data_IF_464541875620
#
_entry.id   IF_464541875620
#
_cell.length_a   1.000
_cell.length_b   1.000
_cell.length_c   1.000
_cell.angle_alpha   90.00
_cell.angle_beta   90.00
_cell.angle_gamma   90.00
#
_symmetry.space_group_name_H-M   'P 1'
#
loop_
_entity.id
_entity.type
_entity.pdbx_description
1 polymer ?
#
# COMPACT_ATOMS: atom_id res chain seq x y z
N UNK A 1 -7.59 -13.84 3.68
CA UNK A 1 -6.41 -14.63 4.13
C UNK A 1 -5.12 -13.84 3.63
N UNK A 2 -4.46 -13.37 4.31
CA UNK A 2 -3.15 -12.69 3.43
C UNK A 2 -2.33 -13.40 2.64
N UNK A 3 -1.66 -12.67 1.38
CA UNK A 3 -1.15 -13.52 0.38
C UNK A 3 -0.24 -12.60 -0.48
N UNK A 4 0.87 -12.86 -1.26
CA UNK A 4 1.26 -11.86 -2.14
C UNK A 4 0.05 -11.36 -3.44
N UNK A 5 -0.86 -12.47 -3.46
CA UNK A 5 -1.59 -11.42 -4.71
C UNK A 5 -2.54 -10.91 -4.04
N UNK A 6 -2.58 -10.20 -2.57
CA UNK A 6 -2.86 -9.20 -2.07
C UNK A 6 -2.39 -8.08 -1.94
N UNK A 7 -0.90 -8.05 -2.39
CA UNK A 7 -0.39 -6.66 -2.38
C UNK A 7 -0.28 -5.82 -3.26
N UNK A 8 -0.12 -4.39 -3.18
CA UNK A 8 -0.44 -3.48 -3.90
C UNK A 8 1.08 -2.85 -3.84
N UNK A 9 1.58 -1.90 -5.13
CA UNK A 9 2.82 -0.98 -5.05
C UNK A 9 2.40 0.46 -4.54
N UNK A 10 3.02 0.79 -3.61
CA UNK A 10 2.61 2.53 -3.54
C UNK A 10 4.47 3.15 -4.27
N UNK A 11 4.09 3.74 -5.06
CA UNK A 11 5.16 4.54 -5.86
C UNK A 11 5.74 5.73 -5.10
N UNK A 12 7.19 5.46 -4.50
CA UNK A 12 7.29 6.94 -3.49
C UNK A 12 8.53 7.88 -4.63
N UNK A 13 7.74 8.56 -5.24
CA UNK A 13 9.19 9.68 -6.39
C UNK A 13 10.16 10.27 -5.39
N UNK A 14 10.89 11.04 -6.45
CA UNK A 14 11.63 12.36 -6.13
C UNK A 14 11.37 13.05 -5.06
N UNK A 15 10.08 13.62 -5.38
CA UNK A 15 8.99 14.60 -4.69
C UNK A 15 7.65 13.81 -5.45
N UNK A 16 6.78 13.33 -3.81
CA UNK A 16 5.21 13.34 -3.89
C UNK A 16 4.35 14.03 -3.17
N UNK A 17 3.48 14.15 -3.74
CA UNK A 17 2.31 15.45 -3.39
C UNK A 17 2.01 14.45 -1.97
N UNK A 18 1.77 15.21 -1.04
CA UNK A 18 1.29 15.22 0.32
C UNK A 18 0.52 16.73 0.53
N UNK A 19 -0.75 16.55 0.28
CA UNK A 19 -1.93 17.21 1.08
C UNK A 19 -1.66 18.56 0.06
N UNK A 20 -1.35 18.37 -1.26
CA UNK A 20 -1.16 20.17 -2.34
C UNK A 20 0.52 20.04 -1.99
N UNK A 21 1.09 20.01 -1.79
CA UNK A 21 2.25 20.22 -1.14
C UNK A 21 3.58 19.02 -1.88
N UNK A 22 4.63 19.78 -2.45
CA UNK A 22 5.53 18.65 -3.11
C UNK A 22 6.91 18.36 -1.55
N UNK A 23 6.40 17.20 -1.62
CA UNK A 23 8.03 16.91 -0.54
C UNK A 23 8.47 16.14 -1.38
N UNK A 24 9.88 16.49 -0.66
CA UNK A 24 11.28 15.53 -1.36
C UNK A 24 11.35 13.92 -0.49
N UNK A 25 11.79 13.06 -1.60
CA UNK A 25 12.24 11.81 -0.95
C UNK A 25 12.65 12.01 0.25
N UNK A 26 14.14 12.67 0.52
CA UNK A 26 14.77 12.95 1.65
C UNK A 26 14.07 13.42 3.09
N UNK A 27 13.14 14.52 2.76
CA UNK A 27 12.38 15.28 3.96
C UNK A 27 10.82 14.26 4.09
N UNK A 28 10.57 13.23 3.22
CA UNK A 28 9.54 12.33 3.54
C UNK A 28 9.23 11.56 4.88
N UNK A 29 8.42 11.59 5.77
CA UNK A 29 7.86 10.93 6.67
C UNK A 29 6.98 9.83 6.78
N UNK A 30 7.15 9.07 7.71
CA UNK A 30 6.44 7.89 8.00
C UNK A 30 4.88 8.28 7.75
N UNK A 31 4.54 9.71 8.61
CA UNK A 31 2.77 9.68 8.62
C UNK A 31 3.24 10.56 6.91
N UNK A 32 3.57 10.27 6.16
CA UNK A 32 3.77 10.70 4.47
C UNK A 32 3.52 9.40 3.74
N UNK A 33 3.93 8.39 4.68
CA UNK A 33 3.77 7.29 3.70
C UNK A 33 2.29 6.77 3.98
N UNK A 34 2.31 7.04 5.24
CA UNK A 34 0.74 6.53 5.73
C UNK A 34 -0.38 7.15 4.58
N UNK A 35 -0.25 8.34 4.45
CA UNK A 35 -1.13 9.07 3.41
C UNK A 35 -1.06 8.80 2.29
N UNK A 36 0.33 8.49 1.59
CA UNK A 36 0.26 7.97 0.26
C UNK A 36 -0.13 6.36 0.15
N UNK A 37 -0.15 5.34 0.81
CA UNK A 37 -0.61 4.09 1.44
C UNK A 37 -2.47 4.96 1.54
N UNK A 38 -2.61 5.42 2.18
CA UNK A 38 -4.32 5.33 2.37
C UNK A 38 -4.87 6.20 0.43
N UNK A 39 -3.74 7.00 -0.01
CA UNK A 39 -4.55 7.27 -1.38
C UNK A 39 -4.66 6.06 -2.01
N UNK A 40 -3.24 5.35 -2.02
CA UNK A 40 -3.51 4.12 -3.08
C UNK A 40 -4.71 3.10 -2.69
N UNK A 41 -5.16 2.93 -1.59
CA UNK A 41 -6.50 2.02 -1.06
C UNK A 41 -7.24 2.63 -0.53
N UNK A 42 -8.31 3.70 -0.91
CA UNK A 42 -8.89 4.75 -0.95
C UNK A 42 -9.64 4.89 -1.65
N UNK A 43 -10.23 4.24 -1.96
CA UNK A 43 -11.24 4.67 -3.02
C UNK A 43 -13.24 4.65 -2.64
N UNK A 44 -13.29 3.98 -1.44
CA UNK A 44 -14.41 3.66 -1.24
C UNK A 44 -14.50 3.92 0.82
N UNK A 45 -13.56 3.84 1.37
CA UNK A 45 -13.63 3.21 2.64
C UNK A 45 -12.75 4.19 3.86
N UNK A 46 -13.76 5.34 4.07
CA UNK A 46 -14.03 6.08 5.08
C UNK A 46 -13.02 6.16 6.15
N UNK A 47 -11.89 6.18 6.86
CA UNK A 47 -11.45 6.08 7.84
C UNK A 47 -10.15 7.12 7.87
N UNK A 48 -9.56 7.52 8.74
CA UNK A 48 -7.87 8.60 9.09
C UNK A 48 -7.04 7.66 8.94
N UNK A 49 -6.19 8.11 7.50
CA UNK A 49 -5.26 7.50 7.49
C UNK A 49 -3.84 7.53 8.65
N UNK A 50 -4.13 8.00 9.96
CA UNK A 50 -3.43 8.61 10.84
C UNK A 50 -3.61 7.29 11.57
N UNK A 51 -4.75 6.63 11.32
CA UNK A 51 -5.13 5.55 12.53
C UNK A 51 -4.52 3.90 11.98
N UNK A 52 -3.71 4.53 10.38
CA UNK A 52 -3.17 3.08 9.79
C UNK A 52 -2.06 2.75 10.77
N UNK A 53 -1.49 1.30 11.11
CA UNK A 53 -0.30 0.83 11.60
C UNK A 53 0.39 0.69 10.15
N UNK A 54 2.08 0.49 10.03
CA UNK A 54 2.67 0.30 8.93
C UNK A 54 3.67 -0.26 9.73
N UNK A 55 4.12 -1.81 9.18
CA UNK A 55 5.13 -2.90 9.86
C UNK A 55 6.24 -2.83 8.99
N UNK A 56 7.57 -2.48 9.02
CA UNK A 56 8.83 -2.56 8.53
C UNK A 56 8.60 -4.19 8.53
N UNK A 57 9.10 -5.33 7.67
CA UNK A 57 9.13 -6.41 7.74
C UNK A 57 10.28 -7.17 6.72
N UNK A 58 10.99 -7.75 6.94
CA UNK A 58 11.70 -8.77 5.89
C UNK A 58 10.81 -9.90 4.98
N UNK A 59 10.56 -9.91 4.41
CA UNK A 59 9.89 -11.25 3.57
C UNK A 59 10.68 -11.50 2.47
N UNK A 60 10.89 -12.74 2.37
CA UNK A 60 11.28 -13.32 1.06
C UNK A 60 10.65 -13.88 0.36
N UNK A 61 10.43 -13.61 -0.90
CA UNK A 61 9.21 -14.27 -2.09
C UNK A 61 9.20 -15.78 -1.84
N UNK A 62 9.85 -16.68 -1.25
CA UNK A 62 10.26 -18.49 -1.13
C UNK A 62 9.54 -18.39 0.37
N UNK A 63 8.91 -17.23 1.47
CA UNK A 63 8.45 -17.44 2.48
C UNK A 63 7.54 -16.65 2.18
N UNK A 64 6.32 -16.40 1.36
CA UNK A 64 4.70 -16.21 1.34
C UNK A 64 4.28 -17.34 2.15
N UNK A 65 4.73 -18.25 2.51
CA UNK A 65 3.14 -18.99 3.14
C UNK A 65 3.15 -18.70 4.60
N UNK A 66 4.42 -17.40 5.03
CA UNK A 66 4.44 -17.26 6.41
C UNK A 66 3.49 -15.81 6.50
N UNK A 67 3.11 -15.37 4.99
CA UNK A 67 1.90 -14.43 5.48
C UNK A 67 0.70 -15.29 5.15
N UNK A 68 0.34 -16.84 5.56
CA UNK A 68 -1.18 -17.06 5.56
C UNK A 68 -0.92 -16.94 7.35
N UNK A 69 -2.32 -16.86 7.71
CA UNK A 69 -2.95 -16.63 8.58
C UNK A 69 -2.24 -15.10 9.80
N UNK A 70 -1.72 -14.34 8.87
CA UNK A 70 -1.54 -13.03 9.57
C UNK A 70 -2.53 -12.35 9.72
N UNK A 71 -2.92 -12.47 11.38
CA UNK A 71 -4.23 -11.52 11.76
C UNK A 71 -4.14 -10.33 12.80
N UNK A 72 -3.20 -10.68 13.50
CA UNK A 72 -2.80 -9.50 14.69
C UNK A 72 -1.33 -9.10 14.73
N UNK A 73 -1.36 -7.93 14.93
CA UNK A 73 -0.26 -7.22 15.23
C UNK A 73 1.03 -8.58 16.39
N UNK A 74 0.92 -9.41 16.64
CA UNK A 74 1.83 -10.54 16.85
C UNK A 74 2.19 -11.34 16.51
N UNK A 75 1.29 -11.81 15.40
CA UNK A 75 1.55 -12.41 14.25
C UNK A 75 2.79 -11.81 13.74
N UNK A 76 2.86 -10.41 13.05
CA UNK A 76 3.58 -9.76 12.30
C UNK A 76 4.81 -9.32 13.15
N UNK A 77 4.33 -9.42 14.24
CA UNK A 77 6.26 -9.51 15.11
C UNK A 77 6.89 -10.63 14.82
N UNK A 78 5.99 -12.00 15.18
CA UNK A 78 6.78 -13.30 15.64
C UNK A 78 7.06 -14.29 14.03
N UNK A 79 6.36 -13.94 12.97
CA UNK A 79 6.76 -14.37 12.04
C UNK A 79 7.92 -13.44 11.16
N UNK A 80 7.72 -12.18 11.25
CA UNK A 80 8.57 -11.55 10.30
C UNK A 80 9.93 -10.31 10.82
N UNK A 81 9.65 -10.99 12.53
CA UNK A 81 10.27 -9.37 13.25
C UNK A 81 9.86 -8.01 12.60
N UNK A 82 8.33 -8.14 12.78
CA UNK A 82 8.11 -6.88 11.80
C UNK A 82 8.40 -5.57 13.39
N UNK A 83 8.89 -4.31 12.60
CA UNK A 83 8.91 -3.45 13.39
C UNK A 83 7.99 -1.94 13.02
N UNK A 84 7.03 -1.62 13.68
CA UNK A 84 5.73 -0.79 13.69
C UNK A 84 6.69 0.81 13.03
N UNK A 85 6.47 1.28 12.33
CA UNK A 85 6.91 2.43 11.74
C UNK A 85 6.26 3.93 12.62
N UNK A 86 7.61 4.61 13.34
CA UNK A 86 6.88 5.49 14.17
C UNK A 86 6.28 6.58 13.01
N UNK A 87 5.65 7.42 13.13
CA UNK A 87 5.39 8.75 11.79
C UNK A 87 6.10 9.77 11.81
N UNK A 88 6.95 10.21 13.00
CA UNK A 88 7.80 11.10 12.80
C UNK A 88 9.16 11.00 12.30
N UNK A 89 9.62 9.75 12.20
CA UNK A 89 10.67 9.04 11.54
C UNK A 89 10.32 9.33 9.84
N UNK A 90 11.80 9.95 9.37
CA UNK A 90 12.00 9.82 7.86
C UNK A 90 12.13 8.07 7.23
N UNK A 91 11.40 8.08 6.00
CA UNK A 91 11.43 6.86 5.28
C UNK A 91 12.76 6.70 4.38
N UNK A 92 13.60 7.00 4.37
CA UNK A 92 15.38 7.14 4.19
C UNK A 92 15.60 6.45 5.38
N UNK A 93 15.76 7.29 6.78
CA UNK A 93 16.46 7.02 7.88
C UNK A 93 16.00 5.38 7.82
N UNK A 94 14.86 4.90 8.08
CA UNK A 94 14.00 3.60 8.71
C UNK A 94 14.58 2.48 7.26
N UNK A 95 14.60 3.01 6.07
CA UNK A 95 15.00 2.00 5.40
C UNK A 95 16.15 1.79 4.09
N UNK A 96 17.16 2.86 5.09
CA UNK A 96 18.53 3.10 4.85
C UNK A 96 19.37 1.92 4.34
N UNK A 97 19.09 0.94 4.73
CA UNK A 97 20.34 -0.42 4.27
C UNK A 97 19.09 -0.93 3.20
N UNK A 98 17.76 -1.25 2.65
CA UNK A 98 17.52 -1.46 1.76
C UNK A 98 17.65 -0.51 0.60
N UNK A 99 17.63 0.75 0.94
CA UNK A 99 17.75 1.73 -0.33
C UNK A 99 19.46 1.30 -1.32
N UNK A 100 20.23 1.16 -0.44
CA UNK A 100 21.61 0.64 -0.81
C UNK A 100 22.02 -0.52 -1.63
N UNK A 101 20.78 -1.27 -1.70
CA UNK A 101 21.19 -2.83 -2.15
C UNK A 101 19.96 -2.86 -3.36
N UNK A 102 19.06 -1.80 -3.66
CA UNK A 102 18.36 -1.64 -5.02
C UNK A 102 16.84 -2.72 -4.46
N UNK A 103 16.80 -3.13 -3.14
CA UNK A 103 15.59 -4.26 -2.79
C UNK A 103 14.04 -3.31 -2.99
N UNK A 104 13.14 -4.04 -2.93
CA UNK A 104 12.12 -3.76 -2.77
C UNK A 104 11.56 -3.38 -1.23
N UNK A 105 11.44 -2.73 -0.71
CA UNK A 105 10.85 -2.38 0.87
C UNK A 105 9.42 -3.12 0.99
N UNK A 106 9.10 -3.85 2.01
CA UNK A 106 8.06 -4.78 1.97
C UNK A 106 7.49 -4.16 3.44
N UNK A 107 6.28 -3.50 3.34
CA UNK A 107 5.35 -3.19 4.62
C UNK A 107 4.01 -3.96 4.57
N UNK A 108 4.04 -4.36 5.97
CA UNK A 108 2.58 -4.41 6.23
C UNK A 108 1.31 -3.30 6.66
N UNK A 109 -0.02 -3.32 6.02
CA UNK A 109 -0.70 -2.51 6.36
C UNK A 109 -2.07 -3.01 7.14
N UNK A 110 -1.47 -2.98 8.53
CA UNK A 110 -2.80 -2.91 9.33
C UNK A 110 -4.16 -1.88 9.42
N UNK A 111 -4.95 -1.47 8.97
CA UNK A 111 -6.06 -0.78 9.50
C UNK A 111 -6.46 -0.89 10.43
N UNK A 112 -7.48 -0.19 11.03
CA UNK A 112 -8.20 0.68 12.19
C UNK A 112 -9.39 -0.64 12.63
N UNK A 113 -9.97 -1.27 13.03
CA UNK A 113 -10.61 -2.16 13.21
C UNK A 113 -12.04 -1.88 12.77
N UNK A 114 -12.32 -0.50 12.68
CA UNK A 114 -13.79 0.08 12.31
C UNK A 114 -13.39 0.11 10.91
N UNK A 115 -12.56 0.01 9.88
CA UNK A 115 -12.30 -0.13 9.04
C UNK A 115 -12.19 -1.81 8.38
N UNK A 116 -11.86 -2.56 9.26
CA UNK A 116 -12.03 -3.94 9.00
C UNK A 116 -13.61 -4.86 8.92
N UNK A 117 -14.27 -3.82 9.38
CA UNK A 117 -15.87 -4.08 9.22
C UNK A 117 -16.68 -3.83 7.95
N UNK A 118 -15.90 -3.32 7.33
CA UNK A 118 -15.79 -3.74 5.70
C UNK A 118 -14.94 -4.50 5.27
N UNK A 119 -15.64 -6.40 4.98
CA UNK A 119 -15.22 -7.15 4.76
C UNK A 119 -14.07 -7.09 3.58
N UNK A 120 -12.22 -7.79 4.00
CA UNK A 120 -11.40 -7.71 3.02
C UNK A 120 -12.02 -7.91 1.79
N UNK A 121 -13.14 -8.79 1.31
CA UNK A 121 -14.09 -9.32 0.14
C UNK A 121 -14.43 -8.23 -0.29
N UNK A 122 -15.00 -7.25 -0.10
CA UNK A 122 -15.67 -5.86 -0.52
C UNK A 122 -14.67 -5.08 -0.86
N UNK A 123 -13.77 -5.36 -0.20
CA UNK A 123 -12.01 -4.28 -0.40
C UNK A 123 -11.86 -4.57 -1.64
N UNK A 124 -11.81 -5.77 -1.88
CA UNK A 124 -10.84 -5.86 -3.38
C UNK A 124 -11.42 -6.40 -4.41
N UNK A 125 -12.97 -6.56 -4.25
CA UNK A 125 -14.37 -6.18 -5.35
C UNK A 125 -14.30 -4.69 -5.85
N UNK A 126 -14.01 -3.69 -4.67
CA UNK A 126 -14.57 -2.10 -5.32
C UNK A 126 -12.53 -2.20 -5.78
N UNK A 127 -11.34 -2.72 -5.49
CA UNK A 127 -10.20 -1.94 -6.13
C UNK A 127 -10.75 -2.68 -7.77
N UNK A 128 -11.46 -3.88 -7.85
CA UNK A 128 -11.23 -4.49 -9.10
C UNK A 128 -12.55 -3.55 -10.07
N UNK A 129 -13.02 -3.39 -9.18
CA UNK A 129 -14.61 -2.33 -9.97
C UNK A 129 -13.83 -1.12 -10.50
N UNK A 130 -12.63 -0.52 -9.88
CA UNK A 130 -12.63 0.92 -10.05
C UNK A 130 -10.93 0.62 -11.51
N UNK A 131 -10.39 -0.54 -11.06
CA UNK A 131 -9.13 -0.45 -12.20
C UNK A 131 -9.88 -0.93 -13.30
N UNK A 132 -11.06 -1.12 -14.13
CA UNK A 132 -11.90 -1.37 -14.68
C UNK A 132 -12.14 -0.07 -15.44
N UNK A 133 -13.04 0.76 -14.09
CA UNK A 133 -13.66 2.00 -14.72
C UNK A 133 -12.12 3.22 -15.30
N UNK A 134 -10.71 2.77 -14.93
CA UNK A 134 -9.74 3.42 -16.10
C UNK A 134 -9.42 3.32 -17.21
N UNK A 135 -10.08 2.33 -17.73
CA UNK A 135 -10.16 1.96 -19.28
C UNK A 135 -10.45 3.40 -19.76
N UNK A 136 -10.08 4.09 -20.59
CA UNK A 136 -10.26 4.98 -21.40
C UNK A 136 -11.09 4.56 -22.67
N UNK A 137 -12.69 4.48 -22.88
CA UNK A 137 -13.52 4.07 -23.93
C UNK A 137 -12.68 4.01 -25.46
N UNK A 138 -12.33 3.09 -26.14
CA UNK A 138 -11.22 3.26 -27.22
C UNK A 138 -12.24 3.20 -27.89
N UNK A 139 -12.18 4.81 -29.09
CA UNK A 139 -12.73 4.81 -30.03
C UNK A 139 -12.98 3.74 -31.05
N UNK A 140 -14.71 3.44 -30.70
CA UNK A 140 -15.00 2.26 -31.90
C UNK A 140 -14.84 2.32 -33.56
N UNK A 141 -13.36 2.27 -33.92
CA UNK A 141 -12.72 2.62 -35.05
C UNK A 141 -13.09 1.47 -36.13
N UNK A 142 -14.55 0.80 -36.19
CA UNK A 142 -14.80 0.13 -36.98
C UNK A 142 -16.42 0.01 -37.46
N UNK A 143 -16.87 1.32 -37.34
CA UNK A 143 -17.94 1.58 -37.83
C UNK A 143 -17.69 3.06 -38.76
N UNK A 144 -17.17 2.78 -39.99
CA UNK A 144 -17.14 3.24 -41.48
C UNK A 144 -18.02 2.42 -42.20
N UNK A 145 -19.09 3.10 -42.92
CA UNK A 145 -19.53 2.37 -44.07
C UNK A 145 -18.34 2.22 -44.93
N UNK A 146 -18.32 1.11 -45.80
CA UNK A 146 -17.87 1.34 -46.80
C UNK A 146 -18.82 1.64 -48.14
N UNK A 147 -18.79 3.21 -48.79
CA UNK A 147 -19.01 3.77 -50.00
C UNK A 147 -18.69 3.68 -50.99
#
# INVERSE_FOLDING_TARGET
MTSFVDTFVVNVAKESDIHGSLVKFDDLKISDLKFLVYNEINHDIKFNYKDIDLWKVDIAYGERDKLKHVTTKDDIIEKFGGEQLIPIFSVKKVFFEQLLVDENIHVIVQLPAAAASLSFKEIIEVIKKNALKGTPNLPDVLSMPLQ
#
